data_IF_590974029576
#
_entry.id   IF_590974029576
#
_cell.length_a   1.000
_cell.length_b   1.000
_cell.length_c   1.000
_cell.angle_alpha   90.00
_cell.angle_beta   90.00
_cell.angle_gamma   90.00
#
_symmetry.space_group_name_H-M   'P 1'
#
loop_
_entity.id
_entity.type
_entity.pdbx_description
1 polymer ?
#
# COMPACT_ATOMS: atom_id res chain seq x y z
N UNK A 1 36.25 -33.17 5.40
CA UNK A 1 34.74 -33.19 6.58
C UNK A 1 33.66 -33.07 5.82
N UNK A 2 32.77 -34.45 6.40
CA UNK A 2 31.49 -34.18 5.86
C UNK A 2 30.30 -33.29 6.20
N UNK A 3 29.92 -32.68 4.66
CA UNK A 3 29.24 -31.58 4.91
C UNK A 3 27.71 -32.65 5.58
N UNK A 4 27.30 -31.70 6.64
CA UNK A 4 26.12 -31.66 7.59
C UNK A 4 25.18 -30.71 6.87
N UNK A 5 24.13 -31.33 6.39
CA UNK A 5 23.46 -30.08 5.34
C UNK A 5 23.15 -28.74 6.28
N UNK A 6 22.85 -26.91 5.44
CA UNK A 6 22.02 -26.42 5.85
C UNK A 6 21.00 -26.31 6.34
N UNK A 7 20.56 -25.65 7.74
CA UNK A 7 19.26 -25.72 8.32
C UNK A 7 18.54 -25.69 7.42
N UNK A 8 17.30 -25.94 7.29
CA UNK A 8 15.73 -25.64 6.79
C UNK A 8 15.41 -24.35 6.99
N UNK A 9 15.44 -23.76 6.50
CA UNK A 9 15.10 -22.22 6.41
C UNK A 9 13.46 -22.27 5.92
N UNK A 10 12.58 -22.58 6.99
CA UNK A 10 11.50 -22.13 7.17
C UNK A 10 11.20 -23.09 8.41
N UNK A 11 9.86 -22.39 8.93
CA UNK A 11 9.61 -22.96 10.22
C UNK A 11 8.94 -24.17 9.92
N UNK A 12 8.74 -25.13 11.09
CA UNK A 12 8.27 -26.71 10.78
C UNK A 12 6.89 -26.32 10.55
N UNK A 13 6.61 -26.46 9.56
CA UNK A 13 5.13 -26.11 9.10
C UNK A 13 4.14 -27.36 9.43
N UNK A 14 4.64 -28.49 10.23
CA UNK A 14 3.93 -29.36 11.20
C UNK A 14 3.90 -28.90 12.27
N UNK A 15 2.62 -29.19 12.88
CA UNK A 15 1.80 -28.84 13.93
C UNK A 15 1.26 -29.99 14.87
N UNK A 16 2.48 -30.47 15.99
CA UNK A 16 2.13 -31.06 16.62
C UNK A 16 1.27 -30.70 17.78
N UNK A 17 -0.74 -31.41 17.95
CA UNK A 17 -1.54 -31.24 18.53
C UNK A 17 -1.00 -31.30 19.91
N UNK A 18 -1.45 -30.92 21.09
CA UNK A 18 -2.15 -31.36 22.49
C UNK A 18 -2.12 -32.77 22.37
N UNK A 19 -1.49 -33.66 23.84
CA UNK A 19 -2.13 -34.57 23.55
C UNK A 19 -3.61 -34.96 24.33
N UNK A 20 -4.03 -35.68 23.87
CA UNK A 20 -5.38 -36.28 23.81
C UNK A 20 -4.91 -37.26 25.13
N UNK A 21 -5.40 -37.00 26.36
CA UNK A 21 -4.78 -38.26 27.28
C UNK A 21 -5.59 -39.11 27.63
N UNK A 22 -7.17 -38.84 27.51
CA UNK A 22 -7.92 -39.73 28.06
C UNK A 22 -9.20 -40.10 26.75
N UNK A 23 -8.71 -41.27 26.69
CA UNK A 23 -10.34 -41.89 25.44
C UNK A 23 -11.73 -42.16 26.53
N UNK A 24 -12.34 -41.36 26.17
CA UNK A 24 -13.70 -41.30 27.34
C UNK A 24 -14.84 -42.01 26.49
N UNK A 25 -14.78 -43.49 25.91
CA UNK A 25 -16.27 -43.99 25.78
C UNK A 25 -16.68 -43.47 24.29
N UNK A 26 -16.05 -42.39 24.07
CA UNK A 26 -17.13 -41.47 23.07
C UNK A 26 -15.60 -41.25 21.60
N UNK A 27 -16.80 -41.37 20.48
CA UNK A 27 -15.96 -40.63 19.17
C UNK A 27 -15.34 -39.64 19.04
N UNK A 28 -16.09 -38.52 19.21
CA UNK A 28 -15.44 -37.18 19.41
C UNK A 28 -14.65 -36.65 20.29
N UNK A 29 -13.16 -35.93 19.89
CA UNK A 29 -12.20 -35.23 20.52
C UNK A 29 -11.90 -34.10 20.08
N UNK A 30 -11.99 -33.19 21.28
CA UNK A 30 -10.98 -31.47 20.61
C UNK A 30 -9.67 -31.78 20.36
N UNK A 31 -9.28 -31.07 19.23
CA UNK A 31 -8.07 -30.80 19.04
C UNK A 31 -7.75 -29.41 19.17
N UNK A 32 -6.66 -29.29 20.04
CA UNK A 32 -5.89 -28.01 20.56
C UNK A 32 -4.66 -28.12 20.05
N UNK A 33 -4.24 -26.84 19.47
CA UNK A 33 -2.84 -27.12 20.26
C UNK A 33 -2.25 -25.39 21.40
N UNK A 34 -1.40 -25.79 22.03
CA UNK A 34 -1.08 -24.94 23.40
C UNK A 34 -2.39 -24.56 24.29
N UNK A 35 -3.46 -25.40 24.72
CA UNK A 35 -4.35 -25.22 24.92
C UNK A 35 -5.31 -24.01 24.21
N UNK A 36 -5.60 -24.09 22.80
CA UNK A 36 -6.50 -23.27 21.80
C UNK A 36 -7.01 -24.17 21.01
N UNK A 37 -8.39 -23.77 20.78
CA UNK A 37 -9.05 -24.62 19.06
C UNK A 37 -8.10 -24.79 17.97
N UNK A 38 -7.89 -25.78 17.82
CA UNK A 38 -6.98 -26.23 16.61
C UNK A 38 -8.41 -26.52 15.29
N UNK A 39 -8.03 -25.84 14.19
CA UNK A 39 -9.12 -25.91 12.88
C UNK A 39 -8.51 -26.39 11.96
N UNK A 40 -8.25 -28.07 11.80
CA UNK A 40 -7.17 -28.61 10.38
C UNK A 40 -7.94 -28.03 8.89
N UNK A 41 -7.50 -28.07 8.08
CA UNK A 41 -8.31 -27.50 6.95
C UNK A 41 -9.16 -29.28 6.02
N UNK A 42 -8.64 -30.17 6.85
CA UNK A 42 -9.11 -31.44 6.29
C UNK A 42 -8.51 -32.31 7.16
N UNK A 43 -9.74 -33.79 7.44
CA UNK A 43 -9.26 -34.93 7.93
C UNK A 43 -7.56 -35.22 7.12
N UNK A 44 -7.35 -34.86 6.15
CA UNK A 44 -6.04 -35.82 4.92
C UNK A 44 -5.07 -34.80 5.29
N UNK A 45 -5.08 -33.46 5.96
CA UNK A 45 -4.15 -32.61 6.67
C UNK A 45 -3.61 -32.99 8.04
N UNK A 46 -3.86 -34.23 8.60
CA UNK A 46 -3.77 -34.86 9.91
C UNK A 46 -3.46 -36.45 9.87
N UNK A 47 -2.33 -36.46 10.70
CA UNK A 47 -1.42 -37.64 10.91
C UNK A 47 -1.90 -38.44 12.35
N UNK A 48 -2.74 -38.66 12.23
CA UNK A 48 -3.40 -39.12 13.70
C UNK A 48 -2.65 -40.79 14.11
N UNK A 49 -1.74 -41.07 15.24
CA UNK A 49 -1.63 -42.75 15.70
C UNK A 49 -2.53 -42.72 16.93
N UNK A 50 -2.87 -44.17 16.76
CA UNK A 50 -3.95 -44.38 17.79
C UNK A 50 -3.47 -46.03 17.86
N UNK A 51 -2.85 -46.02 19.18
CA UNK A 51 -2.40 -47.13 19.81
C UNK A 51 -0.61 -47.82 18.93
N UNK A 52 -0.22 -46.61 18.56
CA UNK A 52 0.66 -46.99 17.55
C UNK A 52 0.91 -47.34 16.33
N UNK A 53 -0.51 -47.28 15.98
CA UNK A 53 -1.26 -47.12 14.66
C UNK A 53 -1.88 -46.30 13.65
N UNK A 54 -0.98 -45.68 12.60
CA UNK A 54 -1.59 -44.52 11.80
C UNK A 54 -2.68 -45.14 11.20
N UNK A 55 -3.33 -43.92 11.30
CA UNK A 55 -4.91 -43.85 11.10
C UNK A 55 -5.22 -43.80 9.55
N UNK A 56 -5.78 -44.16 8.84
CA UNK A 56 -6.30 -43.45 8.21
C UNK A 56 -7.24 -42.69 7.53
N UNK A 57 -7.13 -41.18 7.14
CA UNK A 57 -8.01 -40.14 6.87
C UNK A 57 -9.21 -40.70 6.15
N UNK A 58 -10.70 -40.34 6.29
CA UNK A 58 -11.93 -40.11 5.97
C UNK A 58 -12.55 -41.45 6.37
N UNK A 59 -11.69 -42.30 6.41
CA UNK A 59 -12.17 -44.02 6.57
C UNK A 59 -12.20 -44.47 8.00
N UNK A 60 -10.78 -44.51 8.86
CA UNK A 60 -11.10 -44.26 10.21
C UNK A 60 -10.87 -42.90 11.37
N UNK A 61 -11.29 -41.96 10.40
CA UNK A 61 -11.66 -40.93 11.58
C UNK A 61 -11.61 -39.66 10.49
N UNK A 62 -12.95 -38.77 10.65
CA UNK A 62 -13.55 -37.41 10.26
C UNK A 62 -12.85 -36.50 11.04
N UNK A 63 -13.09 -34.87 10.53
CA UNK A 63 -12.85 -33.91 11.37
C UNK A 63 -14.54 -32.67 10.95
N UNK A 64 -14.66 -32.24 11.72
CA UNK A 64 -15.71 -31.26 11.69
C UNK A 64 -14.89 -30.19 12.68
N UNK A 65 -14.48 -28.60 12.21
CA UNK A 65 -13.80 -27.43 12.98
C UNK A 65 -13.08 -27.87 13.77
N UNK A 66 -12.72 -27.95 15.36
CA UNK A 66 -11.79 -28.21 16.08
C UNK A 66 -12.01 -29.72 16.23
N UNK A 67 -13.20 -30.60 16.13
CA UNK A 67 -13.03 -32.08 16.36
C UNK A 67 -12.96 -33.03 15.58
N UNK A 68 -11.94 -34.18 16.12
CA UNK A 68 -11.56 -35.23 15.81
C UNK A 68 -12.74 -36.14 15.75
N UNK A 69 -13.32 -36.91 14.43
CA UNK A 69 -14.06 -38.33 15.33
C UNK A 69 -13.61 -39.53 14.85
N UNK A 70 -13.67 -40.43 15.30
CA UNK A 70 -12.84 -41.67 14.99
C UNK A 70 -14.22 -42.23 14.95
N UNK A 71 -14.51 -43.37 13.26
CA UNK A 71 -14.89 -44.14 13.02
C UNK A 71 -15.83 -45.41 14.18
N UNK A 72 -15.03 -45.67 15.44
CA UNK A 72 -16.11 -46.13 16.50
C UNK A 72 -15.67 -45.16 17.33
N UNK A 73 -16.23 -45.44 18.78
CA UNK A 73 -16.07 -45.03 19.82
C UNK A 73 -14.36 -45.56 20.25
N UNK A 74 -13.69 -44.77 21.16
CA UNK A 74 -12.23 -45.12 21.73
C UNK A 74 -13.12 -45.76 23.52
N UNK A 75 -12.01 -46.67 23.70
CA UNK A 75 -12.63 -46.86 24.96
C UNK A 75 -10.98 -46.54 25.99
N UNK A 76 -11.26 -46.85 27.37
CA UNK A 76 -9.92 -46.24 28.21
C UNK A 76 -8.98 -46.83 27.95
N UNK A 77 -8.73 -48.09 27.33
CA UNK A 77 -7.50 -48.33 27.03
C UNK A 77 -6.74 -47.64 25.94
N UNK A 78 -7.61 -46.99 25.03
CA UNK A 78 -6.93 -46.88 23.83
C UNK A 78 -6.19 -45.54 23.96
N UNK A 79 -5.20 -45.33 23.48
CA UNK A 79 -4.42 -43.79 23.27
C UNK A 79 -3.90 -43.49 21.78
N UNK A 80 -4.59 -41.69 22.00
CA UNK A 80 -4.04 -41.03 20.86
C UNK A 80 -2.50 -40.88 21.12
N UNK A 81 -1.46 -41.55 20.48
CA UNK A 81 -0.58 -41.13 20.81
C UNK A 81 -0.07 -40.04 20.26
N UNK A 82 0.14 -39.47 19.05
CA UNK A 82 0.04 -38.41 18.24
C UNK A 82 -0.98 -37.55 17.56
N UNK A 83 -1.30 -36.45 17.38
CA UNK A 83 -1.91 -36.05 16.08
C UNK A 83 -1.32 -34.93 15.52
N UNK A 84 -0.55 -34.86 14.43
CA UNK A 84 0.39 -33.91 13.62
C UNK A 84 -0.40 -32.90 12.72
N UNK A 85 -0.80 -31.62 12.77
CA UNK A 85 -1.63 -31.13 11.55
C UNK A 85 -0.28 -30.39 10.70
N UNK A 86 -0.79 -30.22 9.19
CA UNK A 86 -0.26 -30.20 8.23
C UNK A 86 -0.84 -28.91 7.73
N UNK A 87 -0.57 -27.84 8.44
CA UNK A 87 -1.01 -26.44 8.25
C UNK A 87 0.32 -25.76 6.90
N UNK A 88 -0.63 -25.82 5.61
CA UNK A 88 -0.34 -24.94 4.41
C UNK A 88 0.66 -23.71 5.38
N UNK A 89 1.93 -23.48 4.40
CA UNK A 89 2.04 -22.14 5.06
C UNK A 89 1.24 -21.20 4.99
N UNK A 90 1.16 -20.32 6.29
CA UNK A 90 0.29 -18.89 6.50
C UNK A 90 1.51 -18.06 5.27
N UNK A 91 0.88 -18.01 3.93
CA UNK A 91 1.66 -17.06 2.87
C UNK A 91 1.04 -15.63 3.44
N UNK A 92 2.36 -15.26 4.36
CA UNK A 92 2.61 -14.08 4.50
C UNK A 92 3.78 -13.73 3.36
N UNK A 93 3.15 -13.53 1.74
CA UNK A 93 4.39 -13.37 1.17
C UNK A 93 5.20 -11.81 1.68
N UNK A 94 6.58 -12.46 2.46
CA UNK A 94 7.60 -11.83 2.52
C UNK A 94 8.00 -12.06 1.12
N UNK A 95 7.95 -10.80 0.07
CA UNK A 95 8.48 -10.90 -0.78
C UNK A 95 9.55 -10.53 -0.48
N UNK A 96 10.84 -10.98 -1.54
CA UNK A 96 12.00 -10.47 -1.88
C UNK A 96 11.92 -9.18 -1.82
N UNK A 97 13.21 -8.13 -2.00
CA UNK A 97 13.13 -6.38 -2.31
C UNK A 97 13.43 -7.16 -3.90
N UNK A 98 12.56 -6.17 -4.68
CA UNK A 98 13.04 -6.31 -6.66
C UNK A 98 11.86 -6.89 -6.99
N UNK A 99 10.89 -7.87 -6.17
CA UNK A 99 10.48 -9.10 -6.97
C UNK A 99 9.12 -8.50 -7.38
N UNK A 100 8.34 -7.19 -7.19
CA UNK A 100 7.40 -6.67 -7.44
C UNK A 100 7.70 -6.22 -8.83
N UNK A 101 7.40 -6.62 -9.73
CA UNK A 101 7.32 -5.82 -11.24
C UNK A 101 6.01 -5.82 -11.11
N UNK A 102 5.61 -4.69 -12.49
CA UNK A 102 4.93 -4.05 -13.19
C UNK A 102 3.87 -5.23 -13.66
N UNK A 103 3.97 -6.07 -14.01
CA UNK A 103 3.18 -7.27 -14.35
C UNK A 103 2.38 -7.89 -13.36
N UNK A 104 3.00 -7.58 -12.45
CA UNK A 104 2.36 -8.39 -11.03
C UNK A 104 1.55 -7.32 -10.10
N UNK A 105 1.41 -5.64 -10.36
CA UNK A 105 0.49 -5.00 -10.40
C UNK A 105 -0.74 -4.92 -11.71
N UNK A 106 -1.94 -5.14 -11.46
CA UNK A 106 -2.63 -4.93 -12.57
C UNK A 106 -2.71 -3.60 -12.66
N UNK A 107 -3.64 -3.14 -13.61
CA UNK A 107 -3.85 -1.50 -13.89
C UNK A 107 -4.46 -1.56 -12.68
N UNK A 108 -4.63 -0.22 -12.16
CA UNK A 108 -5.78 0.57 -11.19
C UNK A 108 -5.65 -0.24 -9.77
N UNK A 109 -4.91 -1.27 -9.61
CA UNK A 109 -4.64 -2.19 -8.37
C UNK A 109 -4.41 -1.66 -7.04
N UNK A 110 -3.77 -0.18 -7.52
CA UNK A 110 -3.26 0.60 -6.15
C UNK A 110 -4.41 1.81 -6.21
N UNK A 111 -5.33 1.77 -5.64
CA UNK A 111 -6.40 2.68 -4.87
C UNK A 111 -6.01 3.80 -4.04
N UNK A 112 -7.10 4.90 -3.85
CA UNK A 112 -6.62 5.29 -2.52
C UNK A 112 -6.42 4.97 -1.08
N UNK A 113 -7.83 3.59 -1.01
CA UNK A 113 -8.10 3.10 0.19
C UNK A 113 -6.66 2.05 0.65
N UNK A 114 -5.67 1.73 -0.39
CA UNK A 114 -4.48 1.04 -0.51
C UNK A 114 -3.39 2.22 -0.17
N UNK A 115 -3.44 3.32 -0.38
CA UNK A 115 -2.04 4.33 -0.14
C UNK A 115 -3.37 5.03 1.22
N UNK A 116 -2.45 5.14 2.58
CA UNK A 116 -2.83 5.47 3.67
C UNK A 116 -2.64 7.12 3.25
N UNK A 117 -4.50 7.09 3.72
CA UNK A 117 -5.27 8.50 3.61
C UNK A 117 -4.31 9.80 3.78
N UNK A 118 -3.21 10.10 4.20
CA UNK A 118 -2.47 10.75 4.27
C UNK A 118 -1.31 10.85 2.65
N UNK A 119 -2.03 10.77 1.51
CA UNK A 119 -0.96 11.02 0.11
C UNK A 119 -0.19 12.19 -0.29
N UNK A 120 0.96 12.43 0.75
CA UNK A 120 1.54 13.58 0.19
C UNK A 120 2.12 13.22 -0.40
N UNK A 121 2.06 12.84 -2.24
CA UNK A 121 2.72 12.98 -3.69
C UNK A 121 3.75 13.68 -3.42
N UNK A 122 5.52 13.00 -2.92
CA UNK A 122 6.71 13.38 -3.34
C UNK A 122 7.20 13.66 -4.69
N UNK A 123 7.53 14.37 -5.33
CA UNK A 123 7.90 14.60 -6.87
C UNK A 123 9.43 15.48 -7.02
N UNK A 124 10.18 14.64 -6.44
CA UNK A 124 11.77 14.50 -6.85
C UNK A 124 12.07 15.08 -8.25
N UNK A 125 10.92 15.22 -9.08
CA UNK A 125 11.51 15.41 -10.62
C UNK A 125 10.55 14.55 -11.71
N UNK A 126 10.97 15.22 -13.15
CA UNK A 126 9.98 14.93 -13.73
C UNK A 126 8.90 16.17 -14.73
N UNK A 127 8.01 15.28 -15.67
CA UNK A 127 7.04 16.54 -15.95
C UNK A 127 5.96 15.86 -14.98
N UNK A 128 4.79 16.91 -15.04
CA UNK A 128 3.52 16.72 -14.92
C UNK A 128 2.76 16.81 -16.16
N UNK A 129 1.97 15.80 -16.77
CA UNK A 129 1.14 16.21 -18.22
C UNK A 129 -0.45 15.55 -17.50
N UNK A 130 -1.20 16.50 -18.46
CA UNK A 130 -2.77 16.45 -18.17
C UNK A 130 -3.27 16.14 -16.88
N UNK A 131 -2.16 16.78 -15.90
CA UNK A 131 -3.21 16.85 -14.56
C UNK A 131 -3.11 18.04 -14.04
N UNK A 132 -4.41 18.34 -13.79
CA UNK A 132 -5.14 20.00 -13.17
C UNK A 132 -4.35 19.92 -11.62
N UNK A 133 -3.93 20.63 -11.05
CA UNK A 133 -2.66 21.06 -9.83
C UNK A 133 -3.73 21.73 -9.24
N UNK A 134 -4.67 21.44 -8.16
CA UNK A 134 -5.57 22.24 -6.81
C UNK A 134 -6.98 22.30 -7.30
N UNK A 135 -7.44 21.59 -7.99
CA UNK A 135 -8.58 21.83 -8.89
C UNK A 135 -9.93 21.46 -7.67
N UNK A 136 -9.95 21.06 -6.20
CA UNK A 136 -10.82 20.84 -5.04
C UNK A 136 -10.23 21.26 -4.17
N UNK A 137 -8.94 21.52 -4.12
CA UNK A 137 -8.16 22.14 -2.80
C UNK A 137 -7.29 22.96 -3.20
N UNK A 138 -7.24 23.70 -3.62
CA UNK A 138 -6.25 24.88 -4.02
C UNK A 138 -5.05 25.31 -2.32
N UNK A 139 -4.18 25.24 -2.47
CA UNK A 139 -3.20 25.75 -1.78
C UNK A 139 -2.16 26.35 -2.60
N UNK A 140 -1.28 27.09 -2.01
CA UNK A 140 0.23 28.22 -2.09
C UNK A 140 1.30 27.36 -3.04
N UNK A 141 1.55 27.57 -4.27
CA UNK A 141 2.41 27.66 -4.66
C UNK A 141 3.82 28.34 -4.76
N UNK A 142 4.97 27.65 -4.38
CA UNK A 142 6.28 28.33 -4.10
C UNK A 142 7.24 27.80 -5.61
N UNK A 143 7.33 28.60 -6.35
CA UNK A 143 8.58 28.41 -7.71
C UNK A 143 9.89 29.37 -7.62
N UNK A 144 10.88 28.62 -7.47
CA UNK A 144 11.79 29.58 -7.76
C UNK A 144 12.14 30.40 -8.58
N UNK A 145 11.91 29.76 -10.14
CA UNK A 145 11.71 30.15 -11.49
C UNK A 145 10.21 29.46 -11.64
N UNK A 146 9.47 29.92 -12.65
CA UNK A 146 8.48 29.92 -13.81
C UNK A 146 8.40 30.31 -14.96
N UNK A 147 8.01 29.35 -15.70
CA UNK A 147 8.20 29.92 -16.99
C UNK A 147 7.10 29.70 -18.32
N UNK A 148 6.22 30.36 -18.27
CA UNK A 148 5.05 30.09 -19.07
C UNK A 148 5.09 30.65 -20.39
N UNK A 149 4.83 29.82 -21.30
CA UNK A 149 4.80 29.93 -22.83
C UNK A 149 3.13 30.55 -23.41
N UNK A 150 2.34 30.55 -22.49
CA UNK A 150 0.63 30.97 -23.20
C UNK A 150 0.68 32.14 -21.69
N UNK A 151 -0.95 32.55 -22.23
CA UNK A 151 -1.20 33.32 -21.35
C UNK A 151 -1.62 32.50 -19.67
N UNK A 152 -0.92 33.62 -19.19
CA UNK A 152 -1.53 33.37 -17.60
C UNK A 152 -2.52 34.46 -16.96
N UNK A 153 -3.09 33.86 -16.69
CA UNK A 153 -4.50 34.67 -15.60
C UNK A 153 -4.13 35.04 -14.04
N UNK A 154 -4.17 36.23 -14.04
CA UNK A 154 -3.58 36.60 -12.20
C UNK A 154 -4.87 37.30 -11.78
N UNK A 155 -5.62 36.83 -10.65
CA UNK A 155 -6.61 38.58 -10.22
C UNK A 155 -5.83 39.28 -9.71
N UNK A 156 -4.43 39.11 -8.95
CA UNK A 156 -4.00 39.82 -8.63
C UNK A 156 -2.45 39.80 -9.16
N UNK A 157 -1.26 40.80 -9.32
CA UNK A 157 -0.28 40.15 -9.37
C UNK A 157 0.63 41.13 -8.58
N UNK A 158 1.79 40.98 -7.51
CA UNK A 158 2.59 42.17 -6.79
C UNK A 158 3.74 41.43 -7.48
N UNK A 159 4.47 42.49 -7.84
CA UNK A 159 5.92 42.54 -8.39
C UNK A 159 6.64 43.34 -7.82
N UNK A 160 7.23 43.08 -6.62
CA UNK A 160 8.58 43.16 -5.79
C UNK A 160 9.71 43.45 -6.23
N UNK A 161 10.13 43.06 -7.32
CA UNK A 161 11.39 42.99 -8.15
C UNK A 161 11.51 42.62 -9.55
N UNK A 162 12.21 42.39 -10.25
CA UNK A 162 12.78 42.21 -11.73
C UNK A 162 12.26 43.08 -12.83
N UNK A 163 12.33 42.76 -14.31
CA UNK A 163 12.22 43.31 -14.91
C UNK A 163 10.97 42.82 -16.21
N UNK A 164 9.87 44.04 -16.44
CA UNK A 164 8.69 44.12 -17.02
C UNK A 164 9.20 44.19 -18.79
N UNK A 165 9.68 43.03 -19.71
CA UNK A 165 9.98 43.65 -20.96
C UNK A 165 8.44 42.99 -21.97
N UNK A 166 8.65 43.49 -23.22
CA UNK A 166 7.87 42.56 -24.38
C UNK A 166 6.24 43.49 -23.68
N UNK A 167 6.04 43.20 -22.72
CA UNK A 167 4.52 43.37 -21.82
C UNK A 167 3.46 45.39 -22.53
N UNK A 168 2.76 44.85 -22.93
CA UNK A 168 1.53 45.97 -22.75
C UNK A 168 0.97 46.17 -21.53
N UNK A 169 0.94 47.15 -20.79
CA UNK A 169 0.06 47.74 -19.70
C UNK A 169 -1.01 47.92 -19.96
N UNK A 170 -2.41 47.52 -19.53
CA UNK A 170 -3.90 47.93 -19.94
C UNK A 170 -4.60 47.76 -21.22
N UNK A 171 -3.78 46.79 -21.92
CA UNK A 171 -4.28 46.67 -23.16
C UNK A 171 -5.92 46.90 -23.27
N UNK A 172 -6.45 46.12 -22.81
CA UNK A 172 -7.98 45.76 -22.32
C UNK A 172 -9.33 46.12 -21.81
N UNK A 173 -8.56 46.73 -20.89
CA UNK A 173 -9.27 47.84 -19.28
C UNK A 173 -8.04 48.59 -18.99
N UNK A 174 -7.95 49.70 -19.90
CA UNK A 174 -6.96 50.66 -19.04
C UNK A 174 -7.12 51.32 -18.35
N UNK A 175 -6.62 51.60 -16.85
CA UNK A 175 -6.66 52.28 -15.87
C UNK A 175 -5.40 53.42 -15.28
N UNK A 176 -5.90 54.38 -14.91
CA UNK A 176 -4.29 55.21 -14.24
C UNK A 176 -3.58 54.28 -13.66
N UNK A 177 -2.33 54.46 -14.02
CA UNK A 177 -1.15 54.10 -13.12
C UNK A 177 -0.26 55.18 -12.14
N UNK A 178 -0.08 54.69 -11.29
CA UNK A 178 0.57 55.36 -10.36
C UNK A 178 2.06 55.53 -10.59
N UNK A 179 3.04 56.26 -10.49
CA UNK A 179 4.52 55.89 -10.66
C UNK A 179 4.97 56.66 -9.27
N UNK A 180 5.85 56.39 -8.87
CA UNK A 180 6.57 57.20 -8.69
C UNK A 180 7.78 57.78 -8.78
N UNK A 181 8.20 56.90 -10.01
CA UNK A 181 9.08 57.46 -10.97
C UNK A 181 9.33 56.42 -12.65
N UNK A 182 9.23 57.86 -13.64
CA UNK A 182 9.00 57.02 -14.74
C UNK A 182 10.42 57.75 -15.46
N UNK A 183 11.25 57.00 -16.04
CA UNK A 183 12.62 57.22 -17.14
C UNK A 183 12.27 56.41 -18.19
N UNK A 184 13.13 56.66 -19.37
CA UNK A 184 14.25 56.24 -20.05
C UNK A 184 15.14 55.84 -19.77
N UNK A 185 15.50 54.88 -20.57
CA UNK A 185 17.18 53.85 -20.35
C UNK A 185 18.21 55.16 -20.42
N UNK A 186 17.98 56.09 -20.74
CA UNK A 186 18.96 57.48 -20.05
C UNK A 186 18.32 57.88 -19.20
N UNK A 187 17.58 57.96 -18.48
CA UNK A 187 17.29 58.25 -16.69
C UNK A 187 16.27 59.87 -17.03
N UNK A 188 15.84 59.65 -18.59
CA UNK A 188 15.10 60.66 -18.95
C UNK A 188 14.10 61.26 -19.20
N UNK A 189 12.71 61.85 -18.52
CA UNK A 189 11.59 61.81 -19.18
C UNK A 189 11.03 62.68 -20.20
N UNK A 190 11.31 61.87 -21.58
CA UNK A 190 10.48 62.29 -22.81
C UNK A 190 9.18 62.79 -22.73
N UNK A 191 9.24 64.04 -22.75
CA UNK A 191 7.74 64.70 -22.71
C UNK A 191 7.11 63.93 -23.99
N UNK A 192 5.51 63.87 -23.51
CA UNK A 192 4.52 63.87 -24.10
C UNK A 192 4.51 64.50 -24.99
N UNK A 193 4.65 64.54 -26.11
CA UNK A 193 4.33 65.48 -27.26
C UNK A 193 2.78 66.03 -26.80
N UNK A 194 2.53 67.14 -26.66
CA UNK A 194 1.13 67.93 -26.67
C UNK A 194 0.80 68.10 -27.73
N UNK A 195 -0.63 67.03 -28.59
CA UNK A 195 -0.59 67.81 -29.55
C UNK A 195 -1.75 68.93 -29.36
N UNK A 196 -1.17 69.82 -29.19
CA UNK A 196 -2.62 70.93 -29.31
C UNK A 196 -2.45 70.77 -30.57
N UNK A 197 -3.80 70.72 -31.60
CA UNK A 197 -3.86 70.73 -32.44
C UNK A 197 -4.48 72.01 -32.85
N UNK A 198 -5.16 72.72 -31.68
CA UNK A 198 -5.65 74.26 -31.69
C UNK A 198 -5.12 75.43 -32.48
N UNK A 199 -4.48 75.59 -33.18
CA UNK A 199 -3.70 77.53 -33.46
C UNK A 199 -4.57 76.92 -34.64
#
# INVERSE_FOLDING_TARGET
MPFIGRAPFDGNLNTLLDAVTTADNTAGYALTKDSVAYTPISAQSLMVSLNGVTQAPIAAYTVSGNTITFASNLMAADVIDYIIGFDGPKVTATLDDDTVTTAMIKDDAVGSDQLDGSLTVDINGGAIDGAIVGANSAAAGTFTALTSTGTSTHATVDINGGAIDGAIIGANSAAAGTFSTVADASGAIRAIPLNDQNS
#
